data_IF_087133010096
#
_entry.id   IF_087133010096
#
_cell.length_a   1.000
_cell.length_b   1.000
_cell.length_c   1.000
_cell.angle_alpha   90.00
_cell.angle_beta   90.00
_cell.angle_gamma   90.00
#
_symmetry.space_group_name_H-M   'P 1'
#
loop_
_entity.id
_entity.type
_entity.pdbx_description
1 polymer ?
#
# COMPACT_ATOMS: atom_id res chain seq x y z
N UNK A 1 19.26 15.58 3.35
CA UNK A 1 18.70 14.46 2.85
C UNK A 1 17.12 14.81 1.72
N UNK A 2 16.74 13.55 1.25
CA UNK A 2 15.39 14.24 0.35
C UNK A 2 14.46 14.40 1.31
N UNK A 3 13.99 15.95 0.96
CA UNK A 3 12.73 15.76 1.67
C UNK A 3 11.47 15.18 0.58
N UNK A 4 11.21 14.75 -0.22
CA UNK A 4 10.17 13.91 -0.80
C UNK A 4 10.66 12.80 -0.04
N UNK A 5 11.53 12.18 0.14
CA UNK A 5 11.32 10.70 1.16
C UNK A 5 10.50 11.25 2.75
N UNK A 6 10.84 11.92 2.83
CA UNK A 6 10.28 12.38 4.66
C UNK A 6 8.58 12.94 4.45
N UNK A 7 8.73 12.97 3.30
CA UNK A 7 6.86 13.79 2.57
C UNK A 7 6.11 12.41 2.75
N UNK A 8 6.83 11.57 1.89
CA UNK A 8 6.48 10.55 1.59
C UNK A 8 6.07 9.32 3.40
N UNK A 9 6.66 9.68 3.98
CA UNK A 9 6.29 8.43 4.97
C UNK A 9 5.71 9.12 6.04
N UNK A 10 5.86 10.58 5.92
CA UNK A 10 4.95 11.70 6.88
C UNK A 10 3.27 11.33 6.37
N UNK A 11 3.09 11.57 5.18
CA UNK A 11 1.78 10.87 4.43
C UNK A 11 1.27 9.35 4.51
N UNK A 12 2.17 8.67 4.69
CA UNK A 12 1.82 6.99 4.77
C UNK A 12 1.77 7.31 6.10
N UNK A 13 2.23 7.43 7.70
CA UNK A 13 1.94 7.76 8.76
C UNK A 13 0.50 7.92 8.92
N UNK A 14 0.34 9.48 8.20
CA UNK A 14 -1.22 9.71 8.47
C UNK A 14 -2.11 8.96 8.35
N UNK A 15 -1.77 8.41 7.11
CA UNK A 15 -2.98 7.35 6.21
C UNK A 15 -3.34 6.37 7.09
N UNK A 16 -1.97 6.08 7.86
CA UNK A 16 -2.35 4.74 9.07
C UNK A 16 -2.94 4.84 10.17
N UNK A 17 -2.59 6.11 10.52
CA UNK A 17 -3.22 7.01 11.82
C UNK A 17 -4.39 6.96 11.86
N UNK A 18 -5.34 7.67 10.26
CA UNK A 18 -6.88 7.86 10.15
C UNK A 18 -7.20 6.31 9.94
N UNK A 19 -6.48 5.47 9.42
CA UNK A 19 -7.27 4.33 8.97
C UNK A 19 -7.45 2.84 10.47
N UNK A 20 -6.24 3.49 11.53
CA UNK A 20 -6.26 2.95 12.37
C UNK A 20 -7.19 3.80 13.54
N UNK A 21 -7.65 4.71 13.34
CA UNK A 21 -8.70 5.77 14.27
C UNK A 21 -9.93 5.78 13.93
N UNK A 22 -10.07 5.33 12.66
CA UNK A 22 -11.63 4.68 12.24
C UNK A 22 -11.79 3.35 12.40
N UNK A 23 -10.93 2.19 12.83
CA UNK A 23 -11.16 1.31 12.69
C UNK A 23 -11.55 1.17 14.45
N UNK A 24 -10.57 1.93 15.40
CA UNK A 24 -10.47 2.39 16.63
C UNK A 24 -12.50 2.53 16.95
N UNK A 25 -12.76 3.33 16.07
CA UNK A 25 -14.37 3.74 16.02
C UNK A 25 -15.26 2.29 16.46
N UNK A 26 -14.97 2.05 14.93
CA UNK A 26 -15.30 0.65 15.01
C UNK A 26 -15.19 -0.58 16.24
N UNK A 27 -14.57 -0.39 16.74
CA UNK A 27 -14.20 -1.13 18.39
C UNK A 27 -15.30 -0.39 19.21
N UNK A 28 -15.64 0.91 19.32
CA UNK A 28 -16.20 1.39 20.49
C UNK A 28 -17.67 1.08 20.34
N UNK A 29 -17.81 0.59 19.01
CA UNK A 29 -19.80 0.93 18.87
C UNK A 29 -20.03 -0.77 19.98
N UNK A 30 -21.35 -0.53 20.28
CA UNK A 30 -22.14 -1.45 21.50
C UNK A 30 -22.14 -2.52 20.59
N UNK A 31 -22.94 -2.66 19.38
CA UNK A 31 -22.34 -3.98 18.97
C UNK A 31 -21.34 -4.60 18.46
N UNK A 32 -21.42 -5.92 18.78
CA UNK A 32 -20.04 -6.51 18.61
C UNK A 32 -20.11 -7.10 17.20
N UNK A 33 -20.77 -6.97 16.60
CA UNK A 33 -20.48 -7.59 15.18
C UNK A 33 -19.29 -7.15 14.30
N UNK A 34 -19.02 -5.41 14.19
CA UNK A 34 -17.66 -5.04 13.59
C UNK A 34 -16.76 -5.14 14.27
N UNK A 35 -16.49 -5.41 15.34
CA UNK A 35 -15.55 -5.66 15.99
C UNK A 35 -14.57 -7.46 15.74
N UNK A 36 -16.05 -8.37 15.69
CA UNK A 36 -15.86 -9.32 15.43
C UNK A 36 -15.64 -9.47 13.80
N UNK A 37 -15.73 -9.03 12.91
CA UNK A 37 -15.75 -9.17 11.39
C UNK A 37 -14.06 -8.44 11.82
N UNK A 38 -13.94 -7.18 12.09
CA UNK A 38 -12.53 -6.91 11.75
C UNK A 38 -11.33 -7.75 12.36
N UNK A 39 -11.47 -8.35 13.52
CA UNK A 39 -10.61 -9.11 14.58
C UNK A 39 -9.90 -10.97 13.35
N UNK A 40 -11.50 -11.38 12.80
CA UNK A 40 -11.21 -12.49 11.75
C UNK A 40 -10.65 -12.00 10.65
N UNK A 41 -11.20 -10.49 9.92
CA UNK A 41 -10.35 -10.54 8.52
C UNK A 41 -8.46 -10.21 9.13
N UNK A 42 -8.19 -9.66 10.09
CA UNK A 42 -7.32 -9.36 10.52
C UNK A 42 -6.38 -10.79 10.75
N UNK A 43 -7.07 -11.78 11.70
CA UNK A 43 -6.54 -13.37 11.06
C UNK A 43 -6.25 -13.91 10.04
N UNK A 44 -7.39 -13.70 8.95
CA UNK A 44 -7.62 -14.15 7.54
C UNK A 44 -5.97 -13.21 6.96
N UNK A 45 -6.10 -12.07 7.18
CA UNK A 45 -5.10 -11.55 6.41
C UNK A 45 -3.62 -12.27 6.73
N UNK A 46 -3.86 -12.41 8.36
CA UNK A 46 -2.27 -13.26 8.72
C UNK A 46 -2.07 -14.71 8.30
N UNK A 47 -3.05 -15.68 7.75
CA UNK A 47 -2.25 -16.55 7.52
C UNK A 47 -2.41 -16.81 5.74
N UNK A 48 -2.99 -15.31 5.07
CA UNK A 48 -2.70 -15.48 3.80
C UNK A 48 -1.58 -14.66 3.85
N UNK A 49 -0.95 -13.66 5.06
CA UNK A 49 0.39 -13.55 4.40
C UNK A 49 1.58 -14.26 4.66
N UNK A 50 1.40 -15.27 5.57
CA UNK A 50 2.28 -16.30 5.51
C UNK A 50 1.93 -17.41 4.73
N UNK A 51 1.28 -17.33 3.93
CA UNK A 51 0.97 -18.55 2.64
C UNK A 51 1.89 -17.72 1.52
N UNK A 52 1.21 -16.37 1.25
CA UNK A 52 2.15 -15.48 0.41
C UNK A 52 3.91 -15.50 0.41
N UNK A 53 4.23 -15.32 1.94
CA UNK A 53 5.77 -15.25 2.06
C UNK A 53 6.42 -16.45 1.83
N UNK A 54 5.71 -17.81 1.62
CA UNK A 54 6.36 -19.33 1.53
C UNK A 54 6.54 -18.84 -0.01
N UNK A 55 5.77 -18.55 -0.55
CA UNK A 55 5.87 -18.77 -2.20
C UNK A 55 7.20 -18.14 -2.43
N UNK A 56 7.78 -19.22 -3.61
CA UNK A 56 8.91 -18.34 -4.28
C UNK A 56 9.02 -17.24 -5.05
N UNK A 57 10.29 -16.60 -5.39
CA UNK A 57 10.24 -15.95 -6.02
C UNK A 57 10.20 -15.50 -7.66
N UNK A 58 10.51 -17.14 -8.09
CA UNK A 58 9.77 -17.42 -9.24
C UNK A 58 8.49 -17.42 -9.74
N UNK A 59 7.58 -17.57 -8.71
CA UNK A 59 6.16 -17.25 -9.10
C UNK A 59 6.23 -15.32 -8.84
N UNK A 60 5.98 -15.37 -8.00
CA UNK A 60 5.81 -13.57 -7.23
C UNK A 60 7.00 -13.13 -7.03
N UNK A 61 7.42 -12.01 -7.56
CA UNK A 61 8.70 -10.76 -8.04
C UNK A 61 8.50 -9.85 -7.41
N UNK A 62 8.91 -10.02 -5.56
CA UNK A 62 8.89 -9.30 -4.85
C UNK A 62 10.73 -8.77 -4.88
N UNK A 63 11.76 -9.93 -4.89
CA UNK A 63 12.93 -9.84 -4.41
C UNK A 63 13.21 -9.39 -3.32
N UNK A 64 12.39 -9.97 -2.35
CA UNK A 64 12.07 -9.83 -0.72
C UNK A 64 13.15 -10.86 0.04
N UNK A 65 13.31 -11.45 -0.96
CA UNK A 65 14.47 -13.15 -0.40
C UNK A 65 15.92 -12.23 -0.41
N UNK A 66 16.42 -11.59 -2.09
CA UNK A 66 17.31 -11.26 -2.21
C UNK A 66 18.13 -9.77 -1.20
N UNK A 67 16.51 -9.26 -0.90
CA UNK A 67 16.93 -7.82 -0.38
C UNK A 67 17.45 -8.60 0.89
N UNK A 68 16.35 -9.41 1.57
CA UNK A 68 16.89 -9.63 3.26
C UNK A 68 18.24 -10.41 3.26
N UNK A 69 18.67 -11.79 2.48
CA UNK A 69 20.01 -11.75 2.56
C UNK A 69 21.13 -10.68 2.06
N UNK A 70 20.93 -9.49 1.27
CA UNK A 70 21.58 -8.47 1.61
C UNK A 70 21.78 -7.66 2.44
N UNK A 71 20.65 -7.31 3.00
CA UNK A 71 20.66 -6.18 4.48
C UNK A 71 21.19 -7.26 5.45
N UNK A 72 21.07 -8.73 5.35
CA UNK A 72 21.78 -9.64 6.57
C UNK A 72 23.25 -9.84 6.20
N UNK A 73 23.78 -9.70 5.11
CA UNK A 73 25.21 -9.56 5.13
C UNK A 73 25.67 -8.28 5.30
N UNK A 74 24.74 -7.47 4.75
CA UNK A 74 25.46 -5.80 5.37
C UNK A 74 25.50 -5.34 6.42
N UNK A 75 24.45 -6.07 7.33
CA UNK A 75 24.34 -6.23 8.89
C UNK A 75 25.61 -7.05 9.31
N UNK A 76 25.85 -8.20 9.35
CA UNK A 76 26.31 -8.59 9.76
C UNK A 76 28.48 -8.04 9.42
N UNK A 77 28.22 -7.61 8.47
CA UNK A 77 29.92 -6.89 8.09
C UNK A 77 29.63 -5.35 8.83
N UNK A 78 28.46 -4.82 9.51
CA UNK A 78 28.90 -3.66 10.30
C UNK A 78 29.00 -4.16 11.31
N UNK A 79 28.37 -5.26 11.99
CA UNK A 79 28.74 -5.52 13.53
C UNK A 79 30.36 -6.11 13.65
N UNK A 80 30.49 -6.97 12.75
CA UNK A 80 31.91 -7.34 12.90
C UNK A 80 33.11 -6.12 12.64
N UNK A 81 32.14 -4.80 12.21
CA UNK A 81 33.04 -3.60 11.97
C UNK A 81 33.47 -3.21 13.52
N UNK A 82 32.44 -3.46 14.43
CA UNK A 82 31.74 -3.14 15.60
C UNK A 82 32.11 -3.50 16.58
N UNK A 83 33.14 -5.14 16.54
CA UNK A 83 33.63 -5.67 17.37
C UNK A 83 32.20 -6.54 17.65
N UNK A 84 31.33 -6.75 17.65
CA UNK A 84 29.82 -7.32 18.47
C UNK A 84 30.17 -8.73 17.22
N UNK A 85 31.09 -9.73 18.45
CA UNK A 85 30.60 -11.20 17.99
C UNK A 85 29.11 -11.62 18.20
N UNK A 86 27.74 -11.40 17.55
CA UNK A 86 26.59 -11.90 17.79
C UNK A 86 26.46 -13.20 16.73
N UNK A 87 25.16 -13.92 16.95
CA UNK A 87 25.06 -14.91 16.64
C UNK A 87 24.00 -14.40 15.45
N UNK A 88 24.54 -13.75 14.32
CA UNK A 88 23.86 -13.81 13.50
C UNK A 88 22.59 -12.41 13.48
N UNK A 89 22.35 -11.77 12.25
CA UNK A 89 21.30 -11.16 12.24
C UNK A 89 19.70 -12.01 12.30
N UNK A 90 18.89 -11.50 12.57
CA UNK A 90 17.62 -11.94 12.81
C UNK A 90 17.20 -13.27 11.89
N UNK A 91 16.70 -14.48 12.57
CA UNK A 91 16.09 -15.91 11.05
C UNK A 91 15.68 -15.34 9.85
N UNK A 92 15.68 -15.55 8.68
CA UNK A 92 14.78 -15.72 8.10
C UNK A 92 13.32 -15.61 8.25
N UNK A 93 12.83 -16.79 8.98
CA UNK A 93 11.74 -17.05 9.74
C UNK A 93 11.34 -15.82 10.25
N UNK A 94 11.78 -15.27 11.01
CA UNK A 94 11.71 -14.56 11.82
C UNK A 94 11.02 -13.40 11.42
N UNK A 95 12.01 -12.65 10.44
CA UNK A 95 11.86 -11.53 9.44
C UNK A 95 10.40 -11.98 9.35
N UNK A 96 10.30 -12.89 8.02
CA UNK A 96 8.77 -13.20 7.69
C UNK A 96 7.93 -13.14 8.38
N UNK A 97 7.85 -13.97 9.92
CA UNK A 97 6.97 -13.83 10.83
C UNK A 97 6.80 -12.08 11.30
N UNK A 98 7.61 -11.23 11.61
CA UNK A 98 6.97 -9.78 11.80
C UNK A 98 6.30 -9.22 10.55
N UNK A 99 7.12 -9.73 9.35
CA UNK A 99 6.34 -9.16 8.23
C UNK A 99 4.76 -9.44 8.31
N UNK A 100 4.28 -10.34 8.46
CA UNK A 100 3.31 -11.32 8.12
C UNK A 100 2.31 -10.62 9.16
N UNK A 101 2.79 -10.45 10.35
CA UNK A 101 1.82 -9.35 11.06
C UNK A 101 1.59 -8.47 11.02
N UNK A 102 2.78 -7.37 10.45
CA UNK A 102 2.51 -6.20 9.94
C UNK A 102 1.27 -6.05 8.76
N UNK A 103 1.42 -6.94 8.21
CA UNK A 103 0.33 -7.63 7.09
C UNK A 103 -0.50 -7.48 7.46
N UNK A 104 -1.21 -8.39 8.59
CA UNK A 104 -2.15 -8.96 9.40
C UNK A 104 -2.87 -7.61 9.55
N UNK A 105 -2.08 -6.51 10.24
CA UNK A 105 -2.81 -5.01 10.74
C UNK A 105 -2.80 -4.56 9.74
N UNK A 106 -2.46 -4.15 8.73
CA UNK A 106 -2.65 -3.24 7.08
C UNK A 106 -4.05 -3.99 6.78
N UNK A 107 -4.10 -5.51 6.51
CA UNK A 107 -5.19 -6.27 6.32
C UNK A 107 -6.54 -5.87 7.18
N UNK A 108 -6.07 -5.74 8.28
CA UNK A 108 -7.37 -5.52 8.95
C UNK A 108 -7.87 -3.92 9.40
N UNK A 109 -6.69 -2.86 9.00
CA UNK A 109 -7.25 -1.13 8.90
C UNK A 109 -8.42 -1.36 7.20
N UNK A 110 -7.76 -2.29 5.99
CA UNK A 110 -7.88 -2.19 5.02
C UNK A 110 -9.47 -3.17 4.52
N UNK A 111 -9.66 -3.72 5.53
CA UNK A 111 -11.17 -3.87 5.91
C UNK A 111 -12.45 -3.21 5.71
N UNK A 112 -12.87 -2.96 6.65
CA UNK A 112 -13.69 -1.78 6.17
C UNK A 112 -13.89 -0.96 5.07
N UNK A 113 -12.64 -0.29 4.61
CA UNK A 113 -12.43 0.65 3.55
C UNK A 113 -12.65 -0.35 2.33
N UNK A 114 -12.77 -2.12 2.22
CA UNK A 114 -13.11 -2.73 1.25
C UNK A 114 -13.81 -3.08 1.04
N UNK A 115 -15.15 -3.43 2.25
CA UNK A 115 -16.01 -3.32 2.39
C UNK A 115 -17.53 -2.49 2.15
N UNK A 116 -17.09 -1.77 2.20
CA UNK A 116 -17.47 0.03 1.86
C UNK A 116 -17.00 0.34 0.41
N UNK A 117 -16.59 -0.28 -0.18
CA UNK A 117 -16.05 -0.06 -1.52
C UNK A 117 -16.98 -0.89 -2.30
N UNK A 118 -17.25 -2.00 -1.98
CA UNK A 118 -18.16 -3.24 -2.58
C UNK A 118 -19.42 -2.89 -2.65
N UNK A 119 -19.95 -2.37 -1.14
CA UNK A 119 -21.51 -1.78 -1.27
C UNK A 119 -21.34 -0.31 -2.38
N UNK A 120 -20.24 0.29 -1.92
CA UNK A 120 -20.75 1.81 -3.10
C UNK A 120 -20.29 1.30 -4.79
N UNK A 121 -19.53 0.46 -4.97
CA UNK A 121 -19.88 -0.38 -6.41
C UNK A 121 -21.18 -0.65 -6.95
N UNK A 122 -21.68 -1.50 -6.04
CA UNK A 122 -23.06 -2.13 -6.62
C UNK A 122 -24.47 -1.20 -6.56
N UNK A 123 -24.09 -0.03 -5.41
CA UNK A 123 -24.99 0.86 -5.62
C UNK A 123 -24.84 2.01 -6.86
N UNK A 124 -23.76 2.17 -6.94
CA UNK A 124 -23.27 3.40 -8.24
C UNK A 124 -23.76 2.66 -9.54
N UNK A 125 -23.65 0.96 -9.49
CA UNK A 125 -23.79 0.15 -10.93
C UNK A 125 -25.15 0.52 -11.20
N UNK A 126 -26.41 0.45 -10.06
CA UNK A 126 -27.79 0.67 -10.03
C UNK A 126 -27.80 2.34 -10.24
N UNK A 127 -27.28 2.79 -10.30
CA UNK A 127 -27.88 4.25 -10.58
C UNK A 127 -27.48 5.15 -12.21
N UNK A 128 -26.50 4.07 -12.33
CA UNK A 128 -25.66 4.33 -13.73
C UNK A 128 -26.40 3.76 -14.80
N UNK A 129 -26.97 4.20 -15.75
CA UNK A 129 -27.26 4.00 -17.27
C UNK A 129 -26.82 3.74 -18.69
N UNK A 130 -25.51 4.96 -18.37
CA UNK A 130 -24.66 4.53 -19.41
C UNK A 130 -23.51 3.85 -19.31
N UNK A 131 -23.47 2.91 -20.53
CA UNK A 131 -22.35 2.16 -20.56
C UNK A 131 -20.91 1.87 -20.58
N UNK A 132 -20.71 3.20 -20.62
CA UNK A 132 -19.05 3.82 -20.54
C UNK A 132 -18.72 3.72 -19.38
N UNK A 133 -19.22 4.82 -18.51
CA UNK A 133 -19.89 4.90 -16.73
C UNK A 133 -19.35 3.38 -16.35
N UNK A 134 -20.11 2.61 -16.61
CA UNK A 134 -20.76 1.27 -16.00
C UNK A 134 -19.13 0.34 -16.46
N UNK A 135 -18.64 0.44 -17.43
CA UNK A 135 -16.83 -0.13 -17.68
C UNK A 135 -16.34 0.31 -16.81
N UNK A 136 -16.11 1.79 -16.76
CA UNK A 136 -15.22 2.22 -16.23
C UNK A 136 -15.33 2.07 -14.55
N UNK A 137 -16.43 1.67 -13.86
CA UNK A 137 -16.80 1.21 -12.68
C UNK A 137 -16.33 0.18 -12.41
N UNK A 138 -16.52 -0.94 -13.19
CA UNK A 138 -15.32 -2.46 -13.00
C UNK A 138 -14.62 -2.26 -13.17
N UNK A 139 -13.96 -1.48 -14.31
CA UNK A 139 -12.30 -1.39 -14.44
C UNK A 139 -11.84 -0.64 -13.13
N UNK A 140 -12.19 -0.03 -12.95
CA UNK A 140 -12.16 0.67 -11.03
C UNK A 140 -12.44 -0.41 -10.21
N UNK A 141 -13.10 -1.60 -9.97
CA UNK A 141 -13.32 -2.24 -9.17
C UNK A 141 -12.34 -3.46 -9.10
N UNK A 142 -11.96 -3.68 -10.45
CA UNK A 142 -10.92 -4.64 -11.01
C UNK A 142 -9.42 -4.12 -10.58
N UNK A 143 -9.23 -2.64 -10.43
CA UNK A 143 -8.42 -2.19 -10.26
C UNK A 143 -7.30 -2.72 -9.45
N UNK A 144 -7.68 -3.01 -8.16
CA UNK A 144 -6.35 -3.71 -7.32
C UNK A 144 -6.15 -5.08 -7.87
N UNK A 145 -6.57 -6.12 -8.53
CA UNK A 145 -6.96 -7.42 -9.29
C UNK A 145 -5.33 -7.00 -10.21
N UNK A 146 -5.37 -5.83 -11.46
CA UNK A 146 -4.60 -5.67 -11.93
C UNK A 146 -3.20 -5.26 -11.78
N UNK A 147 -3.35 -4.23 -10.57
CA UNK A 147 -2.05 -4.36 -9.70
C UNK A 147 -1.35 -5.71 -9.19
N UNK A 148 -2.15 -6.48 -8.61
CA UNK A 148 -1.60 -7.47 -7.89
C UNK A 148 -1.32 -8.56 -9.20
N UNK A 149 -1.74 -8.76 -10.08
CA UNK A 149 -1.39 -9.33 -11.53
C UNK A 149 -0.13 -9.02 -12.19
N UNK A 150 0.40 -7.33 -12.20
CA UNK A 150 1.79 -7.14 -12.11
C UNK A 150 2.83 -7.99 -11.74
N UNK A 151 3.03 -8.63 -10.59
CA UNK A 151 4.14 -8.95 -9.82
C UNK A 151 4.02 -10.79 -10.05
N UNK A 152 3.07 -10.70 -10.63
CA UNK A 152 2.81 -12.56 -10.88
C UNK A 152 4.00 -12.86 -12.42
N UNK A 153 4.96 -13.40 -12.06
CA UNK A 153 5.73 -13.45 -13.20
C UNK A 153 5.46 -14.33 -14.29
N UNK A 154 4.83 -15.38 -14.24
CA UNK A 154 3.98 -16.45 -15.45
C UNK A 154 2.78 -15.51 -16.13
N UNK A 155 2.41 -14.50 -15.42
CA UNK A 155 1.33 -14.11 -16.20
C UNK A 155 1.71 -12.59 -17.17
N UNK A 156 2.82 -11.90 -16.15
CA UNK A 156 2.79 -10.90 -16.83
C UNK A 156 4.47 -10.74 -17.55
N UNK A 157 5.47 -11.07 -16.95
CA UNK A 157 7.15 -11.05 -16.77
C UNK A 157 7.44 -12.42 -18.22
N UNK A 158 6.65 -13.39 -17.57
CA UNK A 158 7.28 -14.44 -18.62
C UNK A 158 6.37 -14.37 -20.14
N UNK A 159 5.04 -14.18 -19.76
CA UNK A 159 4.44 -13.62 -21.47
C UNK A 159 4.92 -12.19 -22.27
N UNK A 160 5.74 -10.88 -21.46
CA UNK A 160 6.14 -10.09 -22.67
C UNK A 160 7.71 -10.15 -22.76
N UNK A 161 8.15 -10.91 -21.62
CA UNK A 161 9.73 -11.14 -21.99
C UNK A 161 9.70 -12.41 -22.85
N UNK A 162 9.14 -13.98 -22.74
CA UNK A 162 9.45 -14.82 -23.48
C UNK A 162 8.32 -15.19 -24.10
N UNK A 163 7.24 -14.46 -24.88
CA UNK A 163 5.79 -15.08 -25.34
C UNK A 163 6.38 -16.46 -25.90
N UNK A 164 5.49 -17.61 -25.77
CA UNK A 164 5.65 -18.78 -25.84
C UNK A 164 4.92 -18.88 -27.58
N UNK A 165 4.80 -18.48 -28.02
CA UNK A 165 4.33 -17.86 -29.34
C UNK A 165 5.22 -17.54 -31.05
N UNK A 166 6.46 -18.43 -30.63
CA UNK A 166 7.41 -18.70 -31.73
C UNK A 166 8.89 -19.18 -31.63
N UNK A 167 9.72 -19.79 -32.23
CA UNK A 167 11.25 -20.43 -32.21
C UNK A 167 11.61 -19.17 -31.91
N UNK A 168 11.71 -18.31 -32.18
CA UNK A 168 12.35 -16.96 -31.58
C UNK A 168 11.74 -16.68 -30.67
N UNK A 169 11.86 -15.74 -29.33
CA UNK A 169 11.62 -15.38 -28.72
C UNK A 169 12.36 -13.83 -28.49
N UNK A 170 11.76 -12.87 -29.11
CA UNK A 170 12.45 -11.94 -29.55
C UNK A 170 11.45 -11.08 -27.72
N UNK A 171 12.38 -10.54 -26.75
CA UNK A 171 11.83 -9.76 -25.70
C UNK A 171 10.79 -8.71 -26.33
N UNK A 172 9.98 -8.52 -26.45
CA UNK A 172 8.61 -7.06 -26.40
C UNK A 172 9.42 -5.93 -25.95
N UNK A 173 10.00 -6.26 -24.63
CA UNK A 173 10.88 -5.08 -23.50
C UNK A 173 11.90 -4.83 -22.73
N UNK A 174 12.32 -4.16 -22.46
CA UNK A 174 13.79 -4.28 -21.51
C UNK A 174 13.08 -4.20 -20.01
N UNK A 175 14.03 -4.70 -19.03
CA UNK A 175 13.60 -5.32 -18.00
C UNK A 175 13.59 -3.57 -16.98
N UNK A 176 14.35 -2.62 -17.09
CA UNK A 176 13.43 -1.88 -16.59
C UNK A 176 12.96 -0.56 -17.38
N UNK A 177 12.32 -0.81 -18.73
CA UNK A 177 10.95 -0.54 -18.84
C UNK A 177 10.12 -1.05 -18.63
N UNK A 178 10.13 -2.36 -18.13
CA UNK A 178 8.72 -3.23 -17.60
C UNK A 178 8.96 -2.42 -15.99
N UNK A 179 9.69 -2.05 -15.57
CA UNK A 179 9.21 -1.60 -14.40
C UNK A 179 8.88 -0.25 -14.12
N UNK A 180 9.65 0.31 -14.62
CA UNK A 180 8.78 2.24 -14.99
C UNK A 180 7.37 1.93 -15.26
N UNK A 181 6.97 0.97 -16.21
CA UNK A 181 5.66 0.37 -16.84
C UNK A 181 4.64 0.62 -15.55
N UNK A 182 5.21 -0.59 -14.72
CA UNK A 182 4.52 -0.59 -13.36
C UNK A 182 3.81 -0.16 -12.80
N UNK A 183 5.33 1.10 -12.34
CA UNK A 183 4.85 2.34 -11.29
C UNK A 183 3.81 3.34 -12.35
N UNK A 184 3.54 3.25 -13.68
CA UNK A 184 2.78 4.13 -14.13
C UNK A 184 1.57 3.54 -14.27
N UNK A 185 1.48 2.02 -14.68
CA UNK A 185 0.08 1.56 -14.71
C UNK A 185 -0.66 1.90 -13.06
N UNK A 186 0.25 1.60 -12.00
CA UNK A 186 -0.23 1.98 -10.68
C UNK A 186 -0.90 3.35 -10.36
N UNK A 187 -0.16 4.32 -11.02
CA UNK A 187 -0.53 5.96 -10.37
C UNK A 187 -1.48 5.91 -11.35
N UNK A 188 -1.67 5.30 -13.10
CA UNK A 188 -3.02 5.72 -13.40
C UNK A 188 -4.56 4.73 -13.52
N UNK A 189 -4.04 3.90 -12.40
CA UNK A 189 -5.38 3.20 -11.92
C UNK A 189 -5.68 3.92 -10.63
N UNK A 190 -4.61 4.30 -9.52
CA UNK A 190 -5.02 5.55 -8.76
C UNK A 190 -5.63 6.59 -9.05
N UNK A 191 -5.26 7.45 -10.36
CA UNK A 191 -6.12 8.29 -10.78
C UNK A 191 -7.36 8.22 -11.13
N UNK A 192 -7.54 6.72 -12.18
CA UNK A 192 -8.59 5.96 -12.48
C UNK A 192 -9.70 6.50 -11.09
N UNK A 193 -9.26 5.92 -10.29
CA UNK A 193 -9.84 5.28 -8.85
C UNK A 193 -10.49 6.88 -8.18
N UNK A 194 -9.79 8.11 -8.34
CA UNK A 194 -10.14 9.13 -8.00
C UNK A 194 -11.34 10.15 -9.30
N UNK A 195 -10.87 9.65 -10.57
CA UNK A 195 -12.19 10.30 -11.20
C UNK A 195 -13.34 9.68 -10.74
N UNK A 196 -13.01 8.53 -10.49
CA UNK A 196 -14.69 7.54 -10.00
C UNK A 196 -14.92 8.10 -8.69
N UNK A 197 -14.28 8.80 -7.96
CA UNK A 197 -14.84 9.06 -6.80
C UNK A 197 -16.24 9.13 -6.27
N UNK A 198 -16.63 10.24 -7.26
CA UNK A 198 -18.08 11.15 -7.41
C UNK A 198 -18.78 10.52 -7.41
N UNK A 199 -18.84 9.26 -8.40
CA UNK A 199 -19.81 8.07 -8.45
C UNK A 199 -19.89 7.71 -7.32
N UNK A 200 -19.45 6.91 -6.80
CA UNK A 200 -19.34 6.22 -5.36
C UNK A 200 -19.36 7.16 -4.34
N UNK A 201 -19.50 8.38 -4.16
CA UNK A 201 -19.46 8.62 -3.04
C UNK A 201 -21.28 9.48 -3.39
N UNK A 202 -21.60 9.63 -4.59
CA UNK A 202 -23.09 10.03 -4.62
C UNK A 202 -23.72 8.56 -4.54
N UNK A 203 -23.30 7.71 -4.66
CA UNK A 203 -24.29 6.25 -4.57
C UNK A 203 -24.51 6.15 -2.99
N UNK A 204 -23.48 6.73 -2.05
CA UNK A 204 -23.39 6.53 -1.11
C UNK A 204 -24.54 7.53 -0.13
N UNK A 205 -24.58 8.86 -0.87
CA UNK A 205 -25.35 9.97 -0.69
C UNK A 205 -26.84 9.13 -0.78
N UNK A 206 -27.20 8.42 -1.93
CA UNK A 206 -28.23 8.04 -2.19
C UNK A 206 -28.88 7.25 -1.33
N UNK A 207 -27.67 6.82 -0.54
CA UNK A 207 -28.59 5.26 0.66
C UNK A 207 -29.90 5.91 1.32
N UNK A 208 -29.67 7.67 1.47
CA UNK A 208 -30.21 8.46 2.49
C UNK A 208 -32.14 7.99 1.98
N UNK A 209 -32.06 8.34 0.21
CA UNK A 209 -33.00 8.10 -0.25
C UNK A 209 -33.73 6.76 -0.09
N UNK A 210 -32.59 5.34 -0.45
CA UNK A 210 -33.41 4.32 -0.22
C UNK A 210 -33.95 4.33 1.18
N UNK A 211 -33.51 4.53 2.17
CA UNK A 211 -33.51 4.42 3.40
C UNK A 211 -35.38 5.14 3.69
N UNK A 212 -35.37 6.19 2.94
CA UNK A 212 -36.87 7.11 2.99
C UNK A 212 -37.68 6.14 2.39
N UNK A 213 -36.96 5.35 1.15
CA UNK A 213 -38.38 4.71 0.39
C UNK A 213 -38.73 3.34 1.04
N UNK A 214 -37.43 3.01 1.71
CA UNK A 214 -37.79 1.54 2.62
C UNK A 214 -39.06 1.71 3.80
N UNK A 215 -38.77 3.39 4.75
CA UNK A 215 -39.51 3.78 5.47
C UNK A 215 -40.98 4.03 5.39
N UNK A 216 -41.18 4.20 3.92
CA UNK A 216 -42.45 4.92 3.33
C UNK A 216 -43.79 3.47 3.45
N UNK A 217 -42.29 2.54 3.01
CA UNK A 217 -43.62 1.12 3.08
C UNK A 217 -43.76 0.67 3.95
N UNK A 218 -43.27 0.84 5.41
CA UNK A 218 -43.59 0.03 6.76
C UNK A 218 -44.43 0.60 7.39
N UNK A 219 -45.70 -0.45 8.01
CA UNK A 219 -46.68 -0.05 8.48
C UNK A 219 -46.52 0.95 9.79
N UNK A 220 -46.55 2.14 10.06
CA UNK A 220 -46.37 2.93 11.20
C UNK A 220 -46.68 4.37 11.15
N UNK A 221 -46.36 4.96 12.53
CA UNK A 221 -46.38 6.18 12.45
C UNK A 221 -44.89 6.88 12.78
N UNK A 222 -44.41 7.00 11.69
CA UNK A 222 -42.84 7.43 11.45
C UNK A 222 -42.72 9.13 11.97
N UNK A 223 -41.86 9.00 12.90
CA UNK A 223 -41.72 10.65 13.00
C UNK A 223 -40.71 11.34 12.25
N UNK A 224 -41.54 12.18 11.81
CA UNK A 224 -40.40 13.08 11.31
C UNK A 224 -38.96 13.62 11.73
N UNK A 225 -39.04 13.73 13.33
CA UNK A 225 -37.64 14.12 13.79
C UNK A 225 -36.71 13.05 13.57
N UNK A 226 -37.04 11.64 13.47
CA UNK A 226 -36.51 10.35 13.22
C UNK A 226 -35.90 10.20 11.92
N UNK A 227 -36.78 10.91 10.73
CA UNK A 227 -36.51 10.67 9.48
C UNK A 227 -35.54 11.66 8.93
N UNK A 228 -35.44 12.84 10.08
CA UNK A 228 -34.39 14.11 9.89
C UNK A 228 -33.11 13.32 10.30
N UNK A 229 -33.14 12.77 11.63
CA UNK A 229 -32.12 12.21 12.17
C UNK A 229 -31.32 10.84 11.28
N UNK A 230 -32.01 10.21 10.70
CA UNK A 230 -31.54 9.33 10.12
C UNK A 230 -30.65 9.50 7.96
N UNK A 231 -31.46 10.67 7.46
CA UNK A 231 -31.12 11.79 6.44
C UNK A 231 -29.52 12.27 7.30
N UNK A 232 -29.36 12.99 8.28
CA UNK A 232 -28.61 13.61 8.36
C UNK A 232 -27.26 12.74 9.05
N UNK A 233 -27.48 11.89 9.46
CA UNK A 233 -26.40 10.68 9.64
C UNK A 233 -26.06 10.30 8.74
N UNK A 234 -26.32 10.06 7.69
CA UNK A 234 -25.32 9.98 6.24
C UNK A 234 -24.86 10.73 5.76
N UNK A 235 -25.23 12.08 6.03
CA UNK A 235 -24.08 13.27 5.25
C UNK A 235 -23.21 13.10 6.22
N UNK A 236 -23.44 13.46 7.65
CA UNK A 236 -22.57 13.63 8.79
C UNK A 236 -20.98 12.51 8.20
N UNK A 237 -21.80 10.96 7.69
CA UNK A 237 -20.64 10.05 7.75
C UNK A 237 -20.16 10.03 6.15
N UNK A 238 -20.56 11.18 5.51
CA UNK A 238 -20.02 10.84 4.29
C UNK A 238 -18.41 11.18 4.23
N UNK A 239 -17.89 12.25 5.14
CA UNK A 239 -16.51 12.12 5.59
C UNK A 239 -15.62 11.54 5.94
N UNK A 240 -16.07 10.46 6.14
CA UNK A 240 -15.89 9.03 6.58
C UNK A 240 -15.44 7.99 5.45
N UNK A 241 -16.62 8.25 5.11
CA UNK A 241 -16.28 7.22 3.95
C UNK A 241 -15.69 7.68 3.06
N UNK A 242 -15.75 8.89 2.67
CA UNK A 242 -14.56 9.74 1.59
C UNK A 242 -12.98 9.60 2.36
N UNK A 243 -12.93 9.49 3.35
CA UNK A 243 -11.51 9.17 4.14
C UNK A 243 -11.31 7.30 4.06
N UNK A 244 -12.31 6.41 4.19
CA UNK A 244 -11.95 5.75 3.58
C UNK A 244 -11.54 5.44 2.36
N UNK A 245 -12.35 5.92 1.62
CA UNK A 245 -12.20 5.25 -0.19
C UNK A 245 -10.65 6.29 -0.52
N UNK A 246 -10.04 6.94 0.29
CA UNK A 246 -9.12 7.88 -0.20
C UNK A 246 -7.97 7.50 0.20
N UNK A 247 -7.87 6.76 1.77
CA UNK A 247 -6.84 6.84 2.74
C UNK A 247 -5.86 5.42 2.25
N UNK A 248 -6.45 4.33 1.57
CA UNK A 248 -6.00 3.11 0.99
C UNK A 248 -5.17 3.93 -0.56
N UNK A 249 -5.30 4.70 -1.13
CA UNK A 249 -5.21 5.00 -2.77
C UNK A 249 -3.90 5.91 -2.06
N UNK A 250 -3.88 6.81 -1.45
CA UNK A 250 -2.75 7.59 -0.80
C UNK A 250 -1.76 6.71 0.02
N UNK A 251 -2.44 5.63 0.09
CA UNK A 251 -1.20 4.23 0.73
C UNK A 251 -0.48 3.64 -0.19
N UNK A 252 -0.99 3.12 -1.10
CA UNK A 252 -0.90 3.06 -2.73
C UNK A 252 0.08 3.93 -3.53
N UNK A 253 -0.34 4.79 -3.37
CA UNK A 253 0.56 5.91 -4.21
C UNK A 253 1.94 6.47 -3.73
N UNK A 254 1.98 6.12 -2.34
CA UNK A 254 3.25 7.08 -1.32
C UNK A 254 3.77 5.57 -1.40
N UNK A 255 3.69 4.16 -1.02
CA UNK A 255 4.20 3.41 -1.61
C UNK A 255 5.23 3.01 -2.97
N UNK A 256 4.42 2.99 -3.50
CA UNK A 256 4.88 3.17 -5.04
C UNK A 256 5.75 4.55 -5.83
N UNK A 257 5.96 5.65 -4.84
CA UNK A 257 6.80 6.71 -4.92
C UNK A 257 7.97 6.42 -4.20
N UNK A 258 7.75 5.50 -3.01
CA UNK A 258 8.45 5.36 -2.15
C UNK A 258 9.70 4.09 -3.01
N UNK A 259 8.75 3.06 -3.48
CA UNK A 259 9.42 2.42 -4.69
C UNK A 259 10.47 2.27 -5.78
N UNK A 260 9.77 3.29 -6.25
CA UNK A 260 10.04 4.18 -7.35
C UNK A 260 11.58 5.05 -6.76
N UNK A 261 11.85 5.93 -5.63
CA UNK A 261 12.30 6.51 -5.03
C UNK A 261 13.97 5.86 -4.45
N UNK A 262 13.72 4.90 -3.63
CA UNK A 262 14.64 4.20 -2.46
C UNK A 262 14.60 2.67 -3.83
N UNK A 263 13.81 2.45 -4.44
CA UNK A 263 13.92 1.19 -5.16
C UNK A 263 15.50 1.77 -6.70
N UNK A 264 15.53 2.53 -6.48
CA UNK A 264 16.27 3.61 -7.80
C UNK A 264 16.07 3.09 -9.40
N UNK A 265 14.13 3.39 -9.59
CA UNK A 265 13.60 3.04 -10.48
C UNK A 265 13.48 4.14 -10.95
N UNK A 266 13.96 4.23 -12.93
CA UNK A 266 13.84 5.53 -13.68
C UNK A 266 11.95 5.62 -13.74
N UNK A 267 11.88 6.96 -13.88
CA UNK A 267 10.75 7.24 -14.80
C UNK A 267 10.71 6.85 -16.57
N UNK A 268 11.55 6.74 -16.78
CA UNK A 268 11.50 6.43 -18.22
C UNK A 268 11.32 7.58 -19.20
N UNK A 269 11.34 9.03 -18.46
CA UNK A 269 11.37 10.22 -19.54
C UNK A 269 12.02 10.80 -19.45
N UNK A 270 13.91 10.84 -19.49
CA UNK A 270 14.98 11.19 -19.53
C UNK A 270 16.00 10.27 -20.14
N UNK A 271 16.85 10.14 -20.78
CA UNK A 271 17.54 9.39 -21.63
C UNK A 271 18.60 9.60 -20.09
N UNK A 272 19.54 8.64 -19.25
CA UNK A 272 20.01 8.05 -18.24
C UNK A 272 21.45 8.71 -18.99
N UNK A 273 21.67 10.12 -18.59
CA UNK A 273 22.37 10.72 -18.60
C UNK A 273 23.48 9.92 -17.62
N UNK A 274 24.10 9.34 -17.49
CA UNK A 274 25.48 8.38 -17.19
C UNK A 274 26.13 9.59 -16.49
N UNK A 275 26.05 9.88 -15.18
CA UNK A 275 27.04 10.83 -14.22
C UNK A 275 27.73 10.03 -13.61
N UNK A 276 28.88 10.03 -14.17
CA UNK A 276 30.01 9.32 -12.86
C UNK A 276 29.67 9.38 -11.86
N UNK A 277 29.53 8.39 -10.95
CA UNK A 277 29.54 8.53 -9.39
C UNK A 277 31.05 8.74 -9.00
N UNK A 278 30.98 10.20 -8.55
CA UNK A 278 32.26 10.65 -7.93
C UNK A 278 32.50 10.55 -6.81
N UNK A 279 33.43 9.10 -7.10
CA UNK A 279 34.45 8.52 -6.17
C UNK A 279 35.73 9.46 -5.92
N UNK A 280 35.19 10.83 -5.15
CA UNK A 280 36.27 11.34 -4.97
C UNK A 280 37.00 11.07 -3.52
N UNK A 281 38.06 10.63 -3.37
CA UNK A 281 39.04 10.09 -2.33
C UNK A 281 39.85 11.78 -2.35
N UNK A 282 40.23 12.32 -1.08
CA UNK A 282 40.97 12.61 -0.28
C UNK A 282 40.94 14.11 -0.98
N UNK A 283 40.58 15.24 -0.01
CA UNK A 283 41.53 16.71 0.04
C UNK A 283 41.44 16.97 1.40
N UNK A 284 42.36 16.70 2.49
CA UNK A 284 42.78 17.11 3.64
C UNK A 284 43.31 18.42 3.56
N UNK A 285 41.80 19.00 4.06
CA UNK A 285 42.57 20.61 4.37
C UNK A 285 42.68 21.01 5.93
N UNK A 286 43.84 21.29 6.11
CA UNK A 286 43.65 21.55 7.60
C UNK A 286 43.19 23.49 7.61
N UNK A 287 42.62 23.20 8.36
CA UNK A 287 42.29 24.50 9.21
C UNK A 287 42.22 24.87 10.42
N UNK A 288 43.61 25.31 11.36
CA UNK A 288 43.09 25.49 12.83
C UNK A 288 42.45 26.09 13.14
N UNK A 289 41.58 25.95 13.82
CA UNK A 289 40.84 26.99 14.66
C UNK A 289 40.47 26.46 16.45
N UNK A 290 40.86 27.74 17.30
CA UNK A 290 40.32 27.10 18.75
C UNK A 290 39.72 26.71 19.65
N UNK A 291 39.88 26.59 20.99
CA UNK A 291 38.94 25.38 21.54
C UNK A 291 37.44 26.51 22.11
N UNK A 292 36.41 26.10 21.79
CA UNK A 292 35.14 26.39 21.97
C UNK A 292 33.97 25.60 22.56
N UNK A 293 33.69 25.96 23.72
CA UNK A 293 32.68 25.33 24.43
C UNK A 293 31.57 24.72 23.53
N UNK A 294 31.79 24.43 22.38
CA UNK A 294 30.55 23.79 21.11
C UNK A 294 31.05 22.19 20.71
N UNK A 295 32.34 21.85 21.30
CA UNK A 295 32.95 21.03 20.72
C UNK A 295 32.19 19.28 20.81
N UNK A 296 31.49 19.54 21.88
CA UNK A 296 30.53 18.08 22.62
C UNK A 296 29.33 17.90 21.13
N UNK A 297 28.63 18.75 21.23
CA UNK A 297 27.79 19.28 20.10
C UNK A 297 27.69 18.63 19.23
N UNK A 298 29.28 19.18 18.70
CA UNK A 298 29.67 18.95 17.22
C UNK A 298 30.27 17.47 17.00
N UNK A 299 31.22 16.82 17.91
CA UNK A 299 31.39 15.68 18.17
C UNK A 299 30.33 14.95 18.17
N UNK A 300 29.10 15.04 18.90
CA UNK A 300 27.88 14.08 18.93
C UNK A 300 27.01 14.70 17.31
N UNK A 301 26.84 15.40 16.69
CA UNK A 301 26.29 15.36 15.44
C UNK A 301 27.14 14.70 14.19
N UNK A 302 28.68 14.52 14.31
CA UNK A 302 29.21 13.67 13.62
C UNK A 302 29.32 12.54 13.66
N UNK A 303 29.40 11.94 15.55
CA UNK A 303 29.14 11.02 15.39
C UNK A 303 27.61 10.21 14.90
N UNK A 304 26.47 11.01 15.44
CA UNK A 304 25.21 10.48 14.81
C UNK A 304 25.37 10.39 13.30
N UNK A 305 25.96 11.27 12.29
CA UNK A 305 26.16 11.71 11.26
C UNK A 305 26.82 10.35 10.51
N UNK A 306 27.48 9.74 11.26
CA UNK A 306 28.87 8.67 10.63
C UNK A 306 28.02 7.23 11.11
N UNK A 307 27.18 7.32 12.32
CA UNK A 307 26.46 6.12 12.49
C UNK A 307 25.02 6.13 11.57
N UNK A 308 24.62 7.25 11.28
CA UNK A 308 23.29 7.20 9.95
C UNK A 308 24.12 6.95 9.01
N UNK A 309 24.97 7.18 8.44
CA UNK A 309 26.08 6.55 7.26
C UNK A 309 26.14 5.13 7.15
N UNK A 310 26.81 4.76 8.05
CA UNK A 310 27.03 3.63 8.21
C UNK A 310 25.69 2.48 8.64
N UNK A 311 24.97 2.98 9.57
CA UNK A 311 23.30 2.63 9.02
C UNK A 311 22.48 2.74 7.94
N UNK A 312 22.78 3.90 6.82
CA UNK A 312 22.44 3.73 5.33
C UNK A 312 23.05 2.79 4.52
N UNK A 313 24.40 2.23 4.91
CA UNK A 313 24.94 1.08 4.20
C UNK A 313 24.28 -0.34 4.58
N UNK A 314 23.51 -0.47 5.67
CA UNK A 314 23.09 -1.86 5.81
C UNK A 314 21.91 -1.44 5.09
N UNK A 315 20.87 -0.31 5.14
CA UNK A 315 20.21 -0.14 4.28
C UNK A 315 20.15 -0.11 2.93
N UNK A 316 20.29 -1.15 1.84
CA UNK A 316 20.53 -1.36 0.76
C UNK A 316 19.67 -0.78 0.07
N UNK A 317 19.12 0.02 -1.37
CA UNK A 317 17.96 0.07 -2.22
C UNK A 317 17.01 -1.29 -2.74
N UNK A 318 18.42 -2.19 -2.82
CA UNK A 318 17.92 -3.84 -2.52
C UNK A 318 16.71 -4.22 -1.73
N UNK A 319 17.08 -4.41 -0.61
CA UNK A 319 16.06 -4.45 0.60
C UNK A 319 14.32 -3.67 -0.02
N UNK A 320 14.75 -2.28 0.06
CA UNK A 320 14.03 -1.24 -0.24
C UNK A 320 13.11 -1.26 -1.46
N UNK A 321 13.54 -2.03 -2.43
CA UNK A 321 12.96 -2.78 -3.58
C UNK A 321 12.14 -4.08 -3.32
N UNK A 322 12.64 -4.85 -2.37
CA UNK A 322 11.67 -5.98 -1.96
C UNK A 322 10.23 -5.73 -1.02
N UNK A 323 10.92 -4.75 -0.45
CA UNK A 323 9.82 -4.79 1.10
C UNK A 323 9.13 -3.77 0.22
N UNK A 324 9.24 -2.87 -0.79
CA UNK A 324 8.07 -1.70 -0.99
C UNK A 324 7.46 -2.65 -2.13
N UNK A 325 7.86 -3.07 -2.97
CA UNK A 325 6.67 -3.68 -3.82
C UNK A 325 5.84 -4.82 -3.15
N UNK A 326 6.84 -5.66 -2.16
CA UNK A 326 5.64 -6.72 -1.48
C UNK A 326 4.96 -5.92 -0.83
N UNK A 327 5.03 -4.47 -0.28
CA UNK A 327 3.97 -3.78 0.23
C UNK A 327 2.86 -3.53 -0.36
N UNK A 328 3.51 -2.46 -1.58
CA UNK A 328 2.81 -2.50 -2.46
C UNK A 328 1.44 -3.12 -3.16
N UNK A 329 1.92 -5.04 -3.53
CA UNK A 329 1.04 -5.62 -3.60
C UNK A 329 0.16 -6.10 -2.60
N UNK A 330 0.77 -6.40 -1.48
CA UNK A 330 -0.17 -6.62 -0.36
C UNK A 330 -1.15 -5.78 -0.25
N UNK A 331 -1.15 -4.04 -0.03
CA UNK A 331 -2.08 -3.10 -0.14
C UNK A 331 -3.47 -3.88 -1.13
N UNK A 332 -3.07 -3.67 -2.35
CA UNK A 332 -3.45 -4.05 -3.58
C UNK A 332 -4.55 -5.80 -3.47
N UNK A 333 -3.58 -6.37 -2.88
CA UNK A 333 -4.11 -7.63 -2.28
C UNK A 333 -5.03 -7.72 -1.10
N UNK A 334 -4.91 -6.90 -0.41
CA UNK A 334 -6.20 -6.69 0.76
C UNK A 334 -6.94 -5.92 0.44
N UNK A 335 -6.85 -4.85 -0.56
CA UNK A 335 -8.12 -4.10 -1.15
C UNK A 335 -9.14 -4.91 -2.17
N UNK A 336 -8.42 -6.04 -3.04
CA UNK A 336 -8.83 -6.85 -3.97
C UNK A 336 -9.47 -7.74 -2.68
N UNK A 337 -9.00 -8.52 -1.70
CA UNK A 337 -10.02 -9.75 -1.27
C UNK A 337 -11.28 -8.68 -0.56
N UNK A 338 -11.30 -8.28 0.25
CA UNK A 338 -11.82 -7.08 0.90
C UNK A 338 -13.27 -6.81 0.26
N UNK A 339 -12.59 -6.25 -0.85
CA UNK A 339 -13.78 -5.90 -1.91
C UNK A 339 -14.57 -7.13 -2.34
N UNK A 340 -13.78 -8.04 -2.39
CA UNK A 340 -14.49 -9.57 -3.14
C UNK A 340 -15.12 -10.13 -2.28
N UNK A 341 -14.81 -9.82 -0.76
CA UNK A 341 -15.88 -10.45 0.13
C UNK A 341 -17.09 -9.96 0.65
N UNK A 342 -16.66 -8.19 0.22
CA UNK A 342 -17.80 -7.62 0.20
C UNK A 342 -19.08 -7.10 -0.81
N UNK A 343 -18.82 -7.95 -2.13
CA UNK A 343 -19.48 -7.73 -3.06
C UNK A 343 -20.25 -9.38 -2.72
N UNK A 344 -19.89 -10.52 -2.37
CA UNK A 344 -20.48 -11.92 -2.19
C UNK A 344 -21.46 -11.82 -0.41
N UNK A 345 -20.65 -10.68 0.61
CA UNK A 345 -21.99 -10.47 1.40
C UNK A 345 -22.94 -9.76 1.13
N UNK A 346 -23.08 -8.37 -0.11
CA UNK A 346 -24.09 -7.64 -0.08
C UNK A 346 -25.00 -8.65 -1.37
N UNK A 347 -24.24 -9.16 -1.93
CA UNK A 347 -25.19 -9.85 -3.26
C UNK A 347 -25.79 -11.05 -2.47
N UNK A 348 -25.50 -11.83 -1.81
CA UNK A 348 -26.13 -13.20 -1.03
C UNK A 348 -26.50 -13.52 0.24
N UNK A 349 -26.12 -12.52 1.08
CA UNK A 349 -26.59 -12.18 2.67
C UNK A 349 -26.92 -11.28 3.26
N UNK A 350 -27.22 -10.17 2.44
CA UNK A 350 -28.17 -9.01 2.65
C UNK A 350 -29.73 -9.58 1.67
N UNK A 351 -29.56 -9.88 0.48
CA UNK A 351 -30.69 -9.92 -0.18
C UNK A 351 -31.59 -11.22 -0.09
N UNK A 352 -31.22 -12.46 0.97
CA UNK A 352 -31.37 -13.59 1.11
C UNK A 352 -32.08 -12.86 2.88
#
# INVERSE_FOLDING_TARGET
MNISLVWCLLVLSFAIKVLFSLTTHYFKVEDGGERSVCVTFGFFFFVKAMAVLIVTENYLEFGLETGFTNFSDSAMQFLEKQGLESQGPVSKLTFKFFLAIFCSLIGAFLTFPGLRLAQMHLDALNLTTEKLTQTLLHINFLAPLFMVLLWVKPITRDYIMNPPLGKESVPLMTEATFDTLRLWLIILLCALRLAMMRSHLQAYLNLAQKCVDQMKKEAGRISTVELQKMVARVFYYLCVIALQYVAPLVMLLHTTLLLKTLGNHSWGIYPESSLPVDNSLHSSSVYSELPSTDGKMKVTVTQITVALSSLKNIFTPLLFRGLLSFLTWWIAACLFSTSLFGLFYHQYLTVA
#
